data_IF_479772389280
#
_entry.id   IF_479772389280
#
_cell.length_a   1.000
_cell.length_b   1.000
_cell.length_c   1.000
_cell.angle_alpha   90.00
_cell.angle_beta   90.00
_cell.angle_gamma   90.00
#
_symmetry.space_group_name_H-M   'P 1'
#
loop_
_entity.id
_entity.type
_entity.pdbx_description
1 polymer ?
#
# COMPACT_ATOMS: atom_id res chain seq x y z
N UNK A 1 -26.85 40.26 4.89
CA UNK A 1 -27.27 39.03 4.01
C UNK A 1 -26.18 37.99 4.58
N UNK A 2 -26.61 37.14 5.14
CA UNK A 2 -25.93 35.90 5.74
C UNK A 2 -26.11 34.96 4.57
N UNK A 3 -24.72 34.95 3.83
CA UNK A 3 -24.08 33.96 3.22
C UNK A 3 -24.40 32.96 3.16
N UNK A 4 -25.42 31.70 2.62
CA UNK A 4 -25.58 30.38 3.06
C UNK A 4 -24.61 30.10 3.02
N UNK A 5 -23.60 29.19 3.80
CA UNK A 5 -22.50 28.53 3.34
C UNK A 5 -23.55 26.91 2.80
N UNK A 6 -23.42 26.78 1.61
CA UNK A 6 -24.08 25.69 0.70
C UNK A 6 -23.67 24.56 1.45
N UNK A 7 -24.28 23.34 1.70
CA UNK A 7 -23.88 22.15 2.07
C UNK A 7 -22.97 21.30 0.80
N UNK A 8 -21.70 21.15 1.74
CA UNK A 8 -20.56 20.54 0.75
C UNK A 8 -20.76 18.96 1.18
N UNK A 9 -21.27 18.17 0.40
CA UNK A 9 -21.10 16.78 -0.10
C UNK A 9 -20.03 15.86 -0.37
N UNK A 10 -19.43 15.13 0.58
CA UNK A 10 -18.18 14.18 -0.46
C UNK A 10 -18.36 12.99 -0.75
N UNK A 11 -18.56 12.57 -1.73
CA UNK A 11 -19.17 11.35 -2.38
C UNK A 11 -17.50 10.26 -2.30
N UNK A 12 -17.42 9.38 -1.95
CA UNK A 12 -16.62 8.37 -2.02
C UNK A 12 -16.70 6.85 -2.93
N UNK A 13 -16.12 6.36 -3.68
CA UNK A 13 -15.94 5.68 -5.09
C UNK A 13 -14.40 5.12 -4.10
N UNK A 14 -15.03 3.52 -3.65
CA UNK A 14 -13.77 2.46 -3.38
C UNK A 14 -14.03 1.63 -4.74
N UNK A 15 -12.87 1.50 -4.91
CA UNK A 15 -12.08 0.58 -6.15
C UNK A 15 -11.36 -0.72 -5.89
N UNK A 16 -12.19 -1.96 -6.17
CA UNK A 16 -11.18 -3.06 -5.51
C UNK A 16 -9.74 -3.03 -6.72
N UNK A 17 -8.29 -2.89 -6.16
CA UNK A 17 -7.41 -3.13 -7.17
C UNK A 17 -6.94 -4.64 -6.79
N UNK A 18 -7.42 -6.02 -7.94
CA UNK A 18 -7.00 -6.84 -8.23
C UNK A 18 -5.94 -7.13 -8.54
N UNK A 19 -4.56 -8.55 -7.70
CA UNK A 19 -3.77 -8.45 -8.25
C UNK A 19 -2.42 -7.73 -8.60
N UNK A 20 -2.64 -6.49 -8.06
CA UNK A 20 -1.36 -5.52 -8.14
C UNK A 20 -0.53 -5.49 -6.82
N UNK A 21 1.14 -5.78 -7.09
CA UNK A 21 1.82 -5.93 -6.42
C UNK A 21 2.69 -4.49 -6.36
N UNK A 22 3.43 -4.13 -5.52
CA UNK A 22 4.41 -3.06 -5.04
C UNK A 22 5.43 -3.45 -4.22
N UNK A 23 7.03 -3.18 -5.17
CA UNK A 23 8.59 -3.74 -4.64
C UNK A 23 8.84 -2.34 -4.25
N UNK A 24 9.11 -2.70 -2.65
CA UNK A 24 9.64 -1.53 -1.76
C UNK A 24 11.39 -2.21 -1.93
N UNK A 25 12.09 -1.33 -2.65
CA UNK A 25 13.68 -1.73 -3.16
C UNK A 25 13.90 -1.45 -1.47
N UNK A 26 13.83 -0.28 -0.52
CA UNK A 26 14.46 0.14 0.88
C UNK A 26 14.50 -1.01 1.96
N UNK A 27 13.17 -2.11 1.54
CA UNK A 27 13.30 -3.14 2.66
C UNK A 27 12.93 -4.24 1.26
N UNK A 28 13.26 -4.54 0.74
CA UNK A 28 13.34 -5.92 -0.35
C UNK A 28 12.21 -6.23 -0.14
N UNK A 29 11.29 -5.77 -0.20
CA UNK A 29 9.70 -6.66 0.20
C UNK A 29 8.64 -6.34 -0.79
N UNK A 30 7.88 -7.09 -1.21
CA UNK A 30 6.74 -6.88 -2.45
C UNK A 30 5.07 -6.74 -0.98
N UNK A 31 4.52 -5.89 -1.62
CA UNK A 31 3.46 -5.41 -1.09
C UNK A 31 2.31 -5.64 -1.60
N UNK A 32 0.90 -5.80 -1.56
CA UNK A 32 0.06 -6.20 -2.48
C UNK A 32 -0.78 -5.02 -1.99
N UNK A 33 -0.90 -4.25 -3.49
CA UNK A 33 -2.36 -3.22 -3.15
C UNK A 33 -3.66 -4.02 -3.29
N UNK A 34 -4.27 -3.48 -2.59
CA UNK A 34 -5.95 -4.19 -2.50
C UNK A 34 -6.82 -2.99 -2.49
N UNK A 35 -7.12 -1.78 -2.36
CA UNK A 35 -7.73 -0.99 -2.67
C UNK A 35 -7.85 0.64 -2.89
N UNK A 36 -8.53 1.28 -3.83
CA UNK A 36 -8.24 2.58 -3.74
C UNK A 36 -9.25 3.37 -3.66
N UNK A 37 -9.35 4.43 -2.66
CA UNK A 37 -10.68 5.06 -2.53
C UNK A 37 -10.68 6.63 -3.01
N UNK A 38 -11.56 7.29 -3.70
CA UNK A 38 -11.36 8.81 -3.87
C UNK A 38 -12.52 9.14 -3.34
N UNK A 39 -11.92 10.38 -2.83
CA UNK A 39 -13.41 11.08 -2.25
C UNK A 39 -13.17 12.54 -2.71
N UNK A 40 -14.29 12.91 -3.30
CA UNK A 40 -15.17 14.06 -4.28
C UNK A 40 -15.32 14.46 -3.66
N UNK A 41 -15.68 16.12 -3.43
CA UNK A 41 -16.64 17.59 -2.74
C UNK A 41 -17.27 17.90 -4.10
N UNK A 42 -18.43 17.33 -3.62
CA UNK A 42 -19.82 18.62 -4.83
C UNK A 42 -19.99 17.58 -6.00
N UNK A 43 -19.77 16.26 -5.73
CA UNK A 43 -20.42 15.48 -6.73
C UNK A 43 -21.84 15.45 -7.33
N UNK A 44 -21.88 15.89 -8.37
CA UNK A 44 -23.61 15.75 -8.84
C UNK A 44 -24.29 14.59 -8.57
N UNK A 45 -25.23 14.62 -7.38
CA UNK A 45 -26.17 13.48 -7.33
C UNK A 45 -26.87 12.78 -8.13
N UNK A 46 -27.08 13.29 -9.16
CA UNK A 46 -27.88 12.56 -10.14
C UNK A 46 -27.44 12.31 -11.07
N UNK A 47 -26.11 11.90 -11.33
CA UNK A 47 -25.40 10.59 -11.73
C UNK A 47 -24.73 9.42 -10.97
N UNK A 48 -26.00 8.46 -10.95
CA UNK A 48 -25.10 7.22 -10.24
C UNK A 48 -23.77 6.75 -11.49
N UNK A 49 -24.20 7.22 -12.95
CA UNK A 49 -23.42 7.73 -13.73
C UNK A 49 -21.68 7.91 -13.89
N UNK A 50 -21.84 9.33 -12.61
CA UNK A 50 -20.43 9.33 -12.39
C UNK A 50 -19.69 9.20 -11.74
N UNK A 51 -19.77 8.19 -10.79
CA UNK A 51 -19.50 6.88 -9.45
C UNK A 51 -18.75 6.48 -10.64
N UNK A 52 -19.25 5.91 -11.47
CA UNK A 52 -19.19 4.61 -12.63
C UNK A 52 -18.20 5.40 -13.87
N UNK A 53 -18.20 6.21 -14.15
CA UNK A 53 -17.35 7.54 -14.60
C UNK A 53 -15.79 7.27 -14.05
N UNK A 54 -15.66 7.34 -12.90
CA UNK A 54 -14.59 7.59 -12.17
C UNK A 54 -13.33 6.12 -11.67
N UNK A 55 -14.24 4.99 -12.04
CA UNK A 55 -14.01 4.05 -11.67
C UNK A 55 -13.55 3.36 -13.45
N UNK A 56 -14.79 3.51 -14.25
CA UNK A 56 -14.26 3.42 -15.76
C UNK A 56 -12.91 3.99 -16.06
N UNK A 57 -13.25 5.03 -15.91
CA UNK A 57 -11.47 5.59 -16.13
C UNK A 57 -10.25 5.07 -15.35
N UNK A 58 -10.68 5.10 -13.92
CA UNK A 58 -9.58 4.02 -13.32
C UNK A 58 -8.97 2.99 -13.82
N UNK A 59 -10.45 2.36 -14.12
CA UNK A 59 -9.87 0.53 -15.12
C UNK A 59 -9.03 0.58 -16.27
N UNK A 60 -9.52 1.79 -16.99
CA UNK A 60 -8.71 2.13 -18.09
C UNK A 60 -7.50 3.05 -18.14
N UNK A 61 -7.31 3.72 -17.25
CA UNK A 61 -5.96 4.62 -17.57
C UNK A 61 -4.88 3.83 -16.50
N UNK A 62 -5.28 2.74 -15.02
CA UNK A 62 -4.31 2.49 -14.21
C UNK A 62 -5.10 0.93 -14.14
N UNK A 63 -6.00 0.58 -14.19
CA UNK A 63 -6.09 -1.00 -13.94
C UNK A 63 -5.52 -1.34 -14.87
N UNK A 64 -5.52 -1.56 -16.05
CA UNK A 64 -5.62 -2.18 -17.41
C UNK A 64 -3.83 -2.12 -17.01
N UNK A 65 -3.00 -1.37 -16.83
CA UNK A 65 -1.56 -1.40 -16.58
C UNK A 65 -1.05 -1.87 -15.35
N UNK A 66 -1.38 -1.98 -14.38
CA UNK A 66 -1.32 -2.58 -13.12
C UNK A 66 -1.76 -3.79 -12.57
N UNK A 67 -2.87 -4.16 -13.19
CA UNK A 67 -3.35 -5.36 -12.86
C UNK A 67 -2.53 -6.52 -13.58
N UNK A 68 -2.19 -7.85 -12.63
CA UNK A 68 -1.29 -8.83 -13.21
C UNK A 68 0.36 -7.93 -13.10
N UNK A 69 0.50 -7.26 -12.28
CA UNK A 69 1.87 -6.61 -12.62
C UNK A 69 2.52 -6.33 -10.53
N UNK A 70 4.08 -6.30 -10.63
CA UNK A 70 4.56 -5.58 -9.71
C UNK A 70 5.12 -4.39 -9.96
N UNK A 71 4.43 -3.49 -9.45
CA UNK A 71 5.27 -2.18 -9.55
C UNK A 71 6.47 -1.95 -9.28
N UNK A 72 7.50 -1.55 -10.11
CA UNK A 72 9.14 -1.80 -9.50
C UNK A 72 9.12 0.36 -9.94
N UNK A 73 10.16 0.76 -9.06
CA UNK A 73 10.34 2.07 -9.28
C UNK A 73 11.93 1.58 -10.41
N UNK A 74 11.50 2.13 -11.82
CA UNK A 74 12.35 2.17 -13.05
C UNK A 74 13.65 2.42 -12.41
N UNK A 75 14.98 2.32 -13.05
CA UNK A 75 16.24 1.53 -12.87
C UNK A 75 16.57 0.67 -11.20
N UNK A 76 15.56 0.09 -10.82
CA UNK A 76 15.48 -0.82 -9.63
C UNK A 76 15.67 -2.40 -10.02
N UNK A 77 16.77 -3.49 -9.79
CA UNK A 77 16.50 -4.32 -10.26
C UNK A 77 16.19 -5.11 -8.65
N UNK A 78 15.02 -5.59 -8.90
CA UNK A 78 14.43 -6.26 -7.66
C UNK A 78 15.49 -7.22 -6.89
N UNK A 79 15.76 -7.67 -5.76
CA UNK A 79 16.28 -8.62 -5.13
C UNK A 79 16.22 -10.25 -4.88
N UNK A 80 14.45 -9.86 -5.07
CA UNK A 80 13.65 -10.96 -4.63
C UNK A 80 12.90 -11.40 -5.71
N UNK A 81 12.56 -12.89 -5.85
CA UNK A 81 11.49 -13.15 -6.94
C UNK A 81 9.94 -12.73 -6.91
N UNK A 82 9.98 -11.44 -7.89
CA UNK A 82 8.78 -11.26 -8.40
C UNK A 82 7.63 -12.26 -8.55
N UNK A 83 6.25 -12.31 -8.29
CA UNK A 83 5.27 -13.20 -8.19
C UNK A 83 4.70 -13.19 -9.24
N UNK A 84 4.57 -11.42 -9.72
CA UNK A 84 4.11 -11.11 -10.93
C UNK A 84 5.29 -10.26 -11.83
N UNK A 85 4.93 -10.24 -13.06
CA UNK A 85 5.96 -9.32 -14.28
C UNK A 85 6.02 -8.27 -13.67
N UNK A 86 7.26 -7.34 -13.82
CA UNK A 86 7.16 -6.19 -13.46
C UNK A 86 6.71 -4.95 -14.61
N UNK A 87 6.31 -4.07 -13.53
CA UNK A 87 5.66 -3.19 -14.26
C UNK A 87 6.55 -1.42 -13.74
N UNK A 88 7.29 -1.42 -14.52
CA UNK A 88 8.44 -0.24 -14.33
C UNK A 88 7.94 1.04 -14.05
N UNK A 89 7.44 2.23 -13.35
CA UNK A 89 7.06 3.39 -12.98
C UNK A 89 8.10 4.34 -12.40
N UNK A 90 7.57 5.57 -12.14
CA UNK A 90 9.10 6.60 -12.16
C UNK A 90 8.79 7.16 -10.86
N UNK A 91 8.45 6.18 -9.67
CA UNK A 91 8.22 6.45 -8.31
C UNK A 91 8.75 5.15 -7.61
N UNK A 92 9.43 6.22 -6.61
CA UNK A 92 8.89 4.60 -5.46
C UNK A 92 7.52 4.22 -5.47
N UNK A 93 6.83 2.80 -5.29
CA UNK A 93 5.77 2.45 -4.96
C UNK A 93 5.22 2.02 -3.57
N UNK A 94 5.46 2.87 -2.99
CA UNK A 94 4.90 3.08 -1.82
C UNK A 94 3.08 3.46 -1.84
N UNK A 95 2.22 2.59 -0.73
CA UNK A 95 1.03 3.28 -0.86
C UNK A 95 0.99 5.10 -0.74
N UNK A 96 1.55 5.72 -0.15
CA UNK A 96 1.46 7.14 -0.17
C UNK A 96 1.90 7.55 -1.53
N UNK A 97 3.03 7.24 -2.10
CA UNK A 97 3.42 7.90 -3.25
C UNK A 97 2.28 7.18 -4.83
N UNK A 98 1.90 6.15 -4.35
CA UNK A 98 0.87 5.63 -5.38
C UNK A 98 -0.51 6.88 -5.40
N UNK A 99 -0.84 6.92 -3.76
CA UNK A 99 -1.62 7.70 -3.67
C UNK A 99 -1.93 9.45 -3.84
N UNK A 100 -0.20 9.84 -3.66
CA UNK A 100 0.04 11.15 -4.90
C UNK A 100 -0.39 11.05 -5.66
N UNK A 101 0.28 10.02 -6.54
CA UNK A 101 0.49 9.96 -8.08
C UNK A 101 -1.34 9.99 -8.77
N UNK A 102 -2.27 8.94 -7.76
CA UNK A 102 -3.57 8.64 -8.22
C UNK A 102 -4.39 10.34 -7.95
N UNK A 103 -4.16 11.23 -7.25
CA UNK A 103 -4.51 12.30 -6.77
C UNK A 103 -4.19 13.53 -8.09
N UNK A 104 -2.63 13.17 -8.39
CA UNK A 104 -2.29 14.49 -9.49
C UNK A 104 -3.33 13.60 -10.79
N UNK A 105 -3.53 12.25 -11.17
CA UNK A 105 -4.17 12.06 -12.65
C UNK A 105 -5.82 12.32 -12.30
N UNK A 106 -6.34 12.39 -10.91
CA UNK A 106 -7.48 12.12 -11.27
C UNK A 106 -8.34 13.67 -10.87
N UNK A 107 -7.76 14.26 -10.08
CA UNK A 107 -7.76 15.93 -9.87
C UNK A 107 -8.39 16.45 -10.86
N UNK A 108 -7.59 16.86 -11.79
CA UNK A 108 -7.72 17.17 -13.35
C UNK A 108 -9.34 16.87 -13.99
N UNK A 109 -8.86 15.80 -14.17
CA UNK A 109 -10.56 14.43 -14.44
C UNK A 109 -11.83 15.21 -13.62
N UNK A 110 -11.85 14.74 -12.13
CA UNK A 110 -12.94 15.30 -11.31
C UNK A 110 -13.64 16.70 -11.67
N UNK A 111 -12.62 17.89 -12.26
CA UNK A 111 -12.65 18.84 -12.32
C UNK A 111 -13.53 19.10 -13.72
N UNK A 112 -12.82 18.11 -14.69
CA UNK A 112 -13.84 18.13 -16.01
C UNK A 112 -15.33 17.23 -16.14
N UNK A 113 -15.21 16.49 -14.81
CA UNK A 113 -16.62 15.94 -14.96
C UNK A 113 -17.92 17.14 -14.61
N UNK A 114 -17.42 18.00 -13.34
CA UNK A 114 -18.31 18.93 -12.99
C UNK A 114 -17.09 20.68 -12.53
N UNK A 115 -17.45 21.42 -12.78
CA UNK A 115 -16.75 22.63 -12.32
C UNK A 115 -17.11 22.46 -10.71
N UNK A 116 -17.98 22.83 -10.28
CA UNK A 116 -17.75 22.67 -8.74
C UNK A 116 -17.47 21.19 -8.03
N UNK A 117 -16.93 20.32 -8.96
CA UNK A 117 -16.38 18.69 -8.05
C UNK A 117 -14.50 19.08 -7.70
N UNK A 118 -14.83 18.78 -7.16
CA UNK A 118 -13.09 19.12 -6.27
C UNK A 118 -12.89 17.32 -5.52
N UNK A 119 -11.61 16.43 -6.24
CA UNK A 119 -10.99 15.63 -5.32
C UNK A 119 -10.01 16.20 -4.43
N UNK A 120 -10.81 15.23 -2.80
CA UNK A 120 -10.21 16.32 -1.59
C UNK A 120 -9.20 15.26 -1.19
N UNK A 121 -9.08 13.74 -1.17
CA UNK A 121 -8.05 12.73 -1.15
C UNK A 121 -8.00 12.16 -2.09
N UNK A 122 -7.15 10.74 -2.07
CA UNK A 122 -6.95 9.42 -2.55
C UNK A 122 -6.51 8.63 -1.23
N UNK A 123 -7.24 7.77 -1.07
CA UNK A 123 -6.74 6.53 -0.29
C UNK A 123 -6.30 4.86 -1.13
N UNK A 124 -5.07 4.60 -0.27
CA UNK A 124 -4.63 3.46 -0.89
C UNK A 124 -4.69 2.45 0.28
N UNK A 125 -5.11 1.50 -0.05
CA UNK A 125 -4.89 0.64 1.21
C UNK A 125 -4.65 -1.48 0.49
N UNK A 126 -3.75 -1.50 1.17
CA UNK A 126 -2.56 -2.66 0.74
C UNK A 126 -2.65 -3.54 1.90
N UNK A 127 -1.80 -4.40 1.86
CA UNK A 127 -1.06 -5.59 2.69
C UNK A 127 0.10 -5.66 2.24
N UNK A 128 1.47 -5.53 3.59
CA UNK A 128 2.23 -6.39 3.00
C UNK A 128 2.63 -7.72 3.68
N UNK A 129 2.60 -9.09 2.94
CA UNK A 129 3.13 -10.14 3.42
C UNK A 129 4.50 -9.96 3.47
N UNK A 130 4.77 -10.13 4.97
CA UNK A 130 6.10 -10.25 5.70
C UNK A 130 6.29 -11.46 5.20
N UNK A 131 7.46 -11.79 4.40
CA UNK A 131 8.36 -13.22 4.81
C UNK A 131 7.97 -13.43 6.29
N UNK A 132 6.99 -14.76 6.57
CA UNK A 132 7.52 -15.61 7.79
C UNK A 132 8.65 -15.48 8.33
N UNK A 133 9.27 -14.57 8.85
CA UNK A 133 10.31 -14.99 9.65
C UNK A 133 9.95 -15.88 10.40
N UNK A 134 10.32 -16.67 10.32
CA UNK A 134 10.74 -17.59 11.99
C UNK A 134 10.73 -17.04 13.25
N UNK A 135 10.02 -15.61 13.56
CA UNK A 135 10.43 -15.10 14.83
C UNK A 135 9.86 -15.43 16.23
N UNK A 136 9.84 -16.75 16.44
CA UNK A 136 9.34 -17.25 17.02
C UNK A 136 10.36 -18.32 18.31
N UNK A 137 11.17 -18.64 17.55
CA UNK A 137 12.58 -18.90 18.14
C UNK A 137 14.08 -18.56 18.48
N UNK A 138 14.33 -17.28 18.18
CA UNK A 138 15.39 -16.49 18.30
C UNK A 138 15.19 -15.72 19.76
N UNK A 139 14.31 -15.63 20.34
CA UNK A 139 14.32 -15.51 21.55
C UNK A 139 14.22 -16.46 22.89
N UNK A 140 15.72 -16.88 22.71
CA UNK A 140 16.00 -17.32 24.30
C UNK A 140 16.31 -16.38 25.12
N UNK A 141 15.29 -16.05 25.86
CA UNK A 141 15.78 -15.10 26.79
C UNK A 141 16.36 -15.83 27.74
N UNK A 142 17.68 -15.63 28.08
CA UNK A 142 18.90 -16.18 29.09
C UNK A 142 18.40 -15.50 30.22
N UNK A 143 16.88 -16.17 30.87
CA UNK A 143 16.96 -16.37 32.55
C UNK A 143 18.54 -16.36 33.40
N UNK A 144 19.20 -15.68 33.68
CA UNK A 144 20.17 -15.36 34.60
C UNK A 144 19.31 -14.81 35.22
N UNK A 145 18.38 -15.79 36.33
CA UNK A 145 18.44 -15.69 37.47
C UNK A 145 18.97 -16.61 38.34
N UNK A 146 19.90 -15.69 39.05
CA UNK A 146 21.12 -16.00 40.37
C UNK A 146 20.01 -17.03 41.21
N UNK A 147 20.85 -18.08 41.59
CA UNK A 147 21.06 -18.47 42.96
C UNK A 147 20.20 -19.36 43.59
N UNK A 148 20.67 -21.10 43.44
CA UNK A 148 21.48 -21.12 45.08
C UNK A 148 22.25 -22.57 44.47
N UNK A 149 23.74 -22.57 45.50
CA UNK A 149 24.39 -22.86 45.72
C UNK A 149 24.34 -24.59 45.18
N UNK A 150 25.15 -25.15 44.90
CA UNK A 150 26.39 -26.08 45.05
C UNK A 150 27.52 -26.64 44.61
N UNK A 151 28.54 -25.94 45.14
CA UNK A 151 30.33 -26.24 44.51
C UNK A 151 30.48 -27.42 44.05
N UNK A 152 31.57 -26.92 43.06
CA UNK A 152 32.77 -27.79 43.25
C UNK A 152 32.59 -29.37 43.00
N UNK A 153 33.57 -29.60 41.45
CA UNK A 153 34.51 -30.64 41.74
C UNK A 153 34.92 -30.53 40.36
N UNK A 154 36.45 -30.58 39.84
CA UNK A 154 37.50 -31.56 39.10
C UNK A 154 37.16 -31.53 37.91
N UNK A 155 37.28 -30.95 36.85
CA UNK A 155 38.33 -31.44 35.99
C UNK A 155 39.60 -32.57 36.31
N UNK A 156 39.63 -33.45 35.64
CA UNK A 156 40.83 -33.68 35.02
C UNK A 156 41.29 -35.18 34.43
N UNK A 157 41.20 -35.44 33.41
CA UNK A 157 42.32 -36.15 32.19
C UNK A 157 41.38 -37.72 32.28
N UNK A 158 41.31 -38.37 30.99
CA UNK A 158 42.54 -38.65 29.80
C UNK A 158 43.50 -39.90 30.19
N UNK A 159 43.14 -41.15 29.81
CA UNK A 159 43.77 -42.22 29.06
C UNK A 159 42.81 -43.78 29.20
N UNK A 160 43.66 -43.79 27.81
CA UNK A 160 43.23 -45.57 27.31
C UNK A 160 41.56 -46.31 27.46
#
# INVERSE_FOLDING_TARGET
MAASRGISTITTVDIVVPNTDSYLEEFNIVQKVISVTFAVRNLPVSLADDAVNIQAIFNEAVLGAWNNRTLVRRGVVPQTTLRLPPRFIAFTPTYENISRFLFRVFAPITASISPISELEWVRVVGSSEFPNVDLVSAISFSDQNANTKTQSRLVRAKKR
#
